data_IF_891176701400
#
_entry.id   IF_891176701400
#
_cell.length_a   1.000
_cell.length_b   1.000
_cell.length_c   1.000
_cell.angle_alpha   90.00
_cell.angle_beta   90.00
_cell.angle_gamma   90.00
#
_symmetry.space_group_name_H-M   'P 1'
#
loop_
_entity.id
_entity.type
_entity.pdbx_description
1 polymer ?
#
# COMPACT_ATOMS: atom_id res chain seq x y z
N UNK A 1 61.12 -51.74 34.67
CA UNK A 1 60.61 -51.93 32.74
C UNK A 1 59.34 -52.54 33.51
N UNK A 2 58.34 -51.30 32.97
CA UNK A 2 57.03 -51.65 31.95
C UNK A 2 56.09 -52.31 32.99
N UNK A 3 54.90 -52.24 33.44
CA UNK A 3 53.58 -51.17 32.61
C UNK A 3 52.61 -52.59 32.66
N UNK A 4 51.85 -52.37 32.52
CA UNK A 4 50.58 -53.03 32.30
C UNK A 4 49.33 -53.65 32.90
N UNK A 5 48.15 -52.66 33.08
CA UNK A 5 47.00 -52.85 32.80
C UNK A 5 45.65 -53.76 34.31
N UNK A 6 44.84 -52.64 34.57
CA UNK A 6 43.52 -53.06 35.11
C UNK A 6 43.68 -51.86 36.06
N UNK A 7 42.82 -51.40 36.77
CA UNK A 7 40.89 -51.19 36.53
C UNK A 7 40.70 -49.75 37.09
N UNK A 8 39.30 -49.57 36.40
CA UNK A 8 38.45 -48.72 37.33
C UNK A 8 38.68 -47.20 37.49
N UNK A 9 38.56 -46.16 36.59
CA UNK A 9 37.43 -44.96 36.87
C UNK A 9 36.59 -44.64 35.44
N UNK A 10 35.68 -43.77 35.48
CA UNK A 10 35.00 -43.61 36.56
C UNK A 10 33.59 -43.06 35.20
N UNK A 11 32.11 -42.97 36.15
CA UNK A 11 31.28 -42.90 35.00
C UNK A 11 31.28 -41.07 35.50
N UNK A 12 31.65 -39.89 34.07
CA UNK A 12 31.22 -38.29 34.92
C UNK A 12 30.80 -38.56 33.43
N UNK A 13 30.00 -37.72 33.20
CA UNK A 13 28.85 -36.74 32.48
C UNK A 13 30.15 -35.84 31.63
N UNK A 14 29.62 -36.15 30.34
CA UNK A 14 29.96 -35.35 28.85
C UNK A 14 28.35 -34.79 28.45
N UNK A 15 28.20 -34.00 29.66
CA UNK A 15 26.98 -33.31 29.25
C UNK A 15 27.56 -32.09 28.31
N UNK A 16 27.42 -32.23 26.82
CA UNK A 16 27.29 -31.18 25.71
C UNK A 16 27.01 -29.89 26.25
N UNK A 17 27.52 -29.17 27.22
CA UNK A 17 27.13 -27.81 27.21
C UNK A 17 26.93 -26.82 26.07
N UNK A 18 25.38 -27.19 26.28
CA UNK A 18 24.95 -25.84 25.26
C UNK A 18 25.59 -24.59 25.59
N UNK A 19 26.40 -24.15 24.73
CA UNK A 19 26.64 -22.55 25.12
C UNK A 19 25.31 -22.06 24.48
N UNK A 20 24.77 -21.66 25.73
CA UNK A 20 23.56 -20.31 25.70
C UNK A 20 24.52 -18.93 25.39
N UNK A 21 24.09 -18.69 23.68
CA UNK A 21 24.30 -17.58 23.55
C UNK A 21 23.76 -16.19 24.41
N UNK A 22 24.71 -15.56 24.49
CA UNK A 22 24.60 -14.21 25.71
C UNK A 22 23.02 -13.90 25.33
N UNK A 23 21.93 -13.09 26.04
CA UNK A 23 20.76 -12.81 25.66
C UNK A 23 21.06 -11.87 24.98
N UNK A 24 20.76 -11.69 23.89
CA UNK A 24 20.72 -10.23 22.93
C UNK A 24 19.66 -9.51 23.48
N UNK A 25 20.82 -8.72 23.99
CA UNK A 25 20.36 -7.27 24.70
C UNK A 25 18.88 -6.64 23.71
N UNK A 26 17.84 -6.29 23.88
CA UNK A 26 17.27 -6.10 23.39
C UNK A 26 18.02 -4.33 22.67
N UNK A 27 18.28 -4.10 21.37
CA UNK A 27 19.31 -3.32 20.69
C UNK A 27 17.82 -1.87 21.11
N UNK A 28 18.38 -1.15 21.95
CA UNK A 28 17.42 0.22 22.40
C UNK A 28 17.57 1.16 20.92
N UNK A 29 16.78 1.00 20.19
CA UNK A 29 16.74 1.60 19.01
C UNK A 29 15.75 2.98 19.63
N UNK A 30 16.86 3.74 19.31
CA UNK A 30 17.02 5.27 19.58
C UNK A 30 16.78 6.31 18.59
N UNK A 31 15.15 6.23 17.98
CA UNK A 31 15.36 7.53 17.18
C UNK A 31 15.65 8.79 16.94
N UNK A 32 16.55 8.96 16.22
CA UNK A 32 17.13 10.61 16.24
C UNK A 32 15.81 11.42 15.82
N UNK A 33 16.15 13.10 15.29
CA UNK A 33 15.20 13.98 15.07
C UNK A 33 14.76 13.95 14.09
N UNK A 34 15.45 13.48 13.02
CA UNK A 34 15.52 13.35 12.00
C UNK A 34 14.89 12.40 11.51
N UNK A 35 14.86 10.95 12.00
CA UNK A 35 13.38 10.23 11.65
C UNK A 35 11.95 10.15 12.46
N UNK A 36 12.06 11.07 13.45
CA UNK A 36 10.95 11.73 13.91
C UNK A 36 10.23 12.14 12.66
N UNK A 37 10.96 13.11 12.62
CA UNK A 37 10.60 14.35 11.49
C UNK A 37 9.91 13.62 10.21
N UNK A 38 10.60 12.54 9.57
CA UNK A 38 10.38 11.96 8.52
C UNK A 38 9.03 11.02 8.45
N UNK A 39 9.09 10.36 9.75
CA UNK A 39 8.17 9.42 10.55
C UNK A 39 6.49 10.51 10.45
N UNK A 40 7.00 11.55 11.18
CA UNK A 40 5.90 12.40 11.16
C UNK A 40 4.73 12.99 9.58
N UNK A 41 5.70 12.90 8.69
CA UNK A 41 5.97 13.09 7.40
C UNK A 41 4.90 12.35 6.86
N UNK A 42 5.22 10.91 6.65
CA UNK A 42 4.89 9.83 6.38
C UNK A 42 3.44 9.52 7.16
N UNK A 43 2.90 10.10 8.28
CA UNK A 43 1.86 9.69 8.96
C UNK A 43 1.33 10.51 8.86
N UNK A 44 1.57 12.32 7.67
CA UNK A 44 0.93 13.53 7.65
C UNK A 44 -0.03 12.50 5.94
N UNK A 45 1.06 12.06 5.18
CA UNK A 45 0.69 11.69 4.21
C UNK A 45 -0.59 10.40 4.19
N UNK A 46 -0.17 9.27 4.97
CA UNK A 46 -0.94 8.17 4.93
C UNK A 46 -2.43 9.09 5.73
N UNK A 47 -2.53 9.83 6.92
CA UNK A 47 -3.76 10.50 7.35
C UNK A 47 -4.90 11.45 6.05
N UNK A 48 -4.04 11.88 5.42
CA UNK A 48 -4.05 12.70 4.04
C UNK A 48 -4.99 11.66 3.49
N UNK A 49 -4.18 10.59 2.79
CA UNK A 49 -4.86 9.60 1.70
C UNK A 49 -5.96 9.15 2.36
N UNK A 50 -5.91 8.43 4.12
CA UNK A 50 -7.32 7.87 4.40
C UNK A 50 -8.37 8.78 4.68
N UNK A 51 -8.36 10.23 4.93
CA UNK A 51 -9.00 10.97 4.79
C UNK A 51 -10.16 11.46 3.56
N UNK A 52 -9.11 11.28 2.73
CA UNK A 52 -9.50 11.42 0.82
C UNK A 52 -10.61 10.11 0.61
N UNK A 53 -9.79 8.75 0.92
CA UNK A 53 -10.63 7.90 0.81
C UNK A 53 -11.90 7.55 1.56
N UNK A 54 -12.53 8.14 2.50
CA UNK A 54 -13.22 8.01 3.45
C UNK A 54 -14.37 9.30 3.18
N UNK A 55 -13.78 10.54 3.21
CA UNK A 55 -14.63 11.34 2.97
C UNK A 55 -15.67 11.94 2.21
N UNK A 56 -15.75 11.03 0.70
CA UNK A 56 -16.58 11.35 -0.41
C UNK A 56 -17.53 10.79 0.06
N UNK A 57 -18.21 9.41 0.51
CA UNK A 57 -19.19 8.95 0.78
C UNK A 57 -20.43 9.72 1.17
N UNK A 58 -20.33 10.72 2.07
CA UNK A 58 -20.89 11.67 2.52
C UNK A 58 -21.48 12.40 1.73
N UNK A 59 -21.09 12.74 0.55
CA UNK A 59 -21.17 14.27 -0.44
C UNK A 59 -21.56 13.27 -1.80
N UNK A 60 -21.13 11.95 -2.09
CA UNK A 60 -22.14 11.40 -2.92
C UNK A 60 -23.11 11.95 -3.58
N UNK A 61 -24.58 12.13 -2.37
CA UNK A 61 -25.77 12.24 -3.03
C UNK A 61 -25.53 14.01 -3.85
N UNK A 62 -25.08 15.20 -2.92
CA UNK A 62 -24.58 15.94 -3.71
C UNK A 62 -24.27 16.24 -4.77
N UNK A 63 -22.90 15.57 -5.01
CA UNK A 63 -22.54 15.56 -5.93
C UNK A 63 -22.88 14.61 -7.34
N UNK A 64 -23.99 13.65 -7.08
CA UNK A 64 -24.86 13.00 -8.28
C UNK A 64 -26.00 14.26 -9.00
N UNK A 65 -26.00 14.78 -8.06
CA UNK A 65 -26.98 16.07 -8.43
C UNK A 65 -26.49 17.70 -8.94
N UNK A 66 -25.37 17.97 -8.58
CA UNK A 66 -24.66 18.69 -8.98
C UNK A 66 -23.94 18.39 -10.65
N UNK A 67 -23.31 17.12 -10.95
CA UNK A 67 -22.93 17.07 -11.96
C UNK A 67 -23.39 16.18 -12.99
N UNK A 68 -24.92 15.97 -12.85
CA UNK A 68 -25.73 14.97 -13.55
C UNK A 68 -25.45 13.89 -13.65
N UNK A 69 -24.45 12.88 -12.79
CA UNK A 69 -24.46 11.61 -12.32
C UNK A 69 -25.36 10.53 -12.25
N UNK A 70 -24.66 9.44 -12.75
CA UNK A 70 -26.08 8.25 -12.36
C UNK A 70 -25.32 7.60 -11.23
N UNK A 71 -26.14 6.90 -10.27
CA UNK A 71 -26.10 6.15 -9.22
C UNK A 71 -24.69 5.51 -9.66
N UNK A 72 -24.42 4.62 -10.81
CA UNK A 72 -23.44 3.96 -11.07
C UNK A 72 -22.12 4.87 -11.07
N UNK A 73 -22.43 5.96 -11.70
CA UNK A 73 -20.89 6.94 -11.78
C UNK A 73 -20.76 7.40 -10.39
N UNK A 74 -21.75 7.74 -9.55
CA UNK A 74 -21.25 7.76 -7.96
C UNK A 74 -20.47 6.98 -7.30
N UNK A 75 -20.75 5.68 -7.47
CA UNK A 75 -20.19 4.24 -7.11
C UNK A 75 -18.54 4.30 -7.65
N UNK A 76 -18.52 4.53 -8.66
CA UNK A 76 -17.48 4.77 -9.38
C UNK A 76 -16.26 5.41 -8.79
N UNK A 77 -16.71 6.53 -8.26
CA UNK A 77 -16.18 7.52 -7.75
C UNK A 77 -15.01 7.13 -6.86
N UNK A 78 -16.01 6.06 -5.93
CA UNK A 78 -14.66 5.69 -4.61
C UNK A 78 -14.05 4.72 -5.26
N UNK A 79 -14.86 3.55 -6.03
CA UNK A 79 -13.92 2.11 -6.32
C UNK A 79 -12.88 2.80 -6.87
N UNK A 80 -13.11 3.77 -8.27
CA UNK A 80 -11.99 3.99 -9.15
C UNK A 80 -10.72 3.89 -8.34
N UNK A 81 -10.51 4.82 -7.72
CA UNK A 81 -9.93 5.36 -6.56
C UNK A 81 -9.25 4.25 -5.67
N UNK A 82 -10.19 3.57 -5.24
CA UNK A 82 -9.38 2.12 -4.30
C UNK A 82 -8.92 0.99 -5.14
N UNK A 83 -9.14 0.73 -6.36
CA UNK A 83 -8.94 -0.20 -7.15
C UNK A 83 -7.45 0.42 -7.64
N UNK A 84 -7.14 1.31 -8.53
CA UNK A 84 -6.21 1.88 -8.42
C UNK A 84 -5.21 1.94 -7.88
N UNK A 85 -5.25 2.69 -6.13
CA UNK A 85 -4.31 2.46 -5.37
C UNK A 85 -4.37 1.36 -4.94
N UNK A 86 -4.69 0.11 -4.83
CA UNK A 86 -4.64 -1.33 -4.50
C UNK A 86 -3.90 -2.09 -5.65
N UNK A 87 -4.12 -2.42 -6.69
CA UNK A 87 -3.25 -2.85 -7.98
C UNK A 87 -1.92 -2.08 -8.25
N UNK A 88 -1.37 -1.08 -7.92
CA UNK A 88 -0.48 -0.41 -8.00
C UNK A 88 1.00 0.36 -7.07
N UNK A 89 0.13 -0.86 -5.86
CA UNK A 89 0.79 -0.96 -4.24
C UNK A 89 2.44 -1.56 -4.72
N UNK A 90 2.28 -3.00 -5.25
CA UNK A 90 3.53 -3.26 -5.04
C UNK A 90 4.41 -3.33 -6.16
N UNK A 91 3.70 -2.35 -7.29
CA UNK A 91 4.95 -1.65 -8.95
C UNK A 91 5.26 -0.42 -8.18
N UNK A 92 5.00 0.15 -7.24
CA UNK A 92 5.60 1.39 -6.30
C UNK A 92 6.67 1.04 -5.19
N UNK A 93 6.12 -0.08 -4.51
CA UNK A 93 6.82 -0.37 -3.80
C UNK A 93 8.60 -1.22 -3.89
N UNK A 94 8.33 -1.66 -5.55
CA UNK A 94 9.41 -2.62 -6.44
C UNK A 94 9.90 -1.32 -6.67
N UNK A 95 10.02 -0.09 -7.59
CA UNK A 95 10.22 0.57 -8.31
C UNK A 95 10.90 1.42 -7.24
N UNK A 96 10.61 1.57 -5.96
CA UNK A 96 11.08 2.36 -4.96
C UNK A 96 12.27 1.75 -4.73
N UNK A 97 12.64 0.28 -4.60
CA UNK A 97 14.07 -0.37 -3.90
C UNK A 97 14.39 0.05 -5.43
N UNK A 98 14.54 0.18 -6.36
CA UNK A 98 15.61 0.70 -7.67
C UNK A 98 15.97 2.09 -8.33
N UNK A 99 15.05 2.77 -7.72
CA UNK A 99 15.28 4.22 -8.19
C UNK A 99 15.51 5.17 -6.55
N UNK A 100 15.37 4.44 -5.84
CA UNK A 100 15.20 4.62 -4.62
C UNK A 100 13.52 5.76 -3.61
N UNK A 101 13.26 5.00 -2.63
CA UNK A 101 12.07 5.48 -1.40
C UNK A 101 11.85 6.97 -1.66
N UNK A 102 12.92 8.26 -1.50
CA UNK A 102 12.24 9.41 -1.69
C UNK A 102 12.14 10.13 -2.83
N UNK A 103 12.48 9.48 -4.12
CA UNK A 103 11.97 9.89 -5.14
C UNK A 103 10.44 9.53 -5.25
N UNK A 104 9.90 8.11 -5.60
CA UNK A 104 8.55 7.23 -5.65
C UNK A 104 7.68 8.00 -4.98
N UNK A 105 7.99 8.47 -3.35
CA UNK A 105 7.54 9.45 -2.56
C UNK A 105 6.81 10.70 -3.40
N UNK A 106 7.93 10.99 -3.70
CA UNK A 106 7.30 12.37 -4.37
C UNK A 106 6.62 12.41 -5.64
N UNK A 107 6.88 11.12 -6.48
CA UNK A 107 5.74 10.90 -7.74
C UNK A 107 4.51 10.91 -7.23
N UNK A 108 4.52 9.73 -6.29
CA UNK A 108 3.12 9.44 -5.17
C UNK A 108 2.47 10.80 -5.10
N UNK A 109 3.06 11.76 -4.23
CA UNK A 109 2.17 12.68 -3.58
C UNK A 109 2.02 13.60 -5.01
N UNK A 110 2.97 13.88 -5.90
CA UNK A 110 2.52 14.64 -7.36
C UNK A 110 1.33 14.05 -7.96
N UNK A 111 1.27 12.42 -8.30
CA UNK A 111 0.22 11.98 -8.65
C UNK A 111 -0.79 12.63 -7.37
N UNK A 112 -1.29 11.89 -6.70
CA UNK A 112 -2.48 12.36 -5.48
C UNK A 112 -2.58 13.88 -5.57
N UNK A 113 -1.80 14.45 -5.94
CA UNK A 113 -1.94 16.12 -5.81
C UNK A 113 -2.37 16.58 -6.69
N UNK A 114 -2.22 16.30 -8.02
CA UNK A 114 -2.98 16.37 -9.71
C UNK A 114 -4.51 15.44 -9.54
N UNK A 115 -4.39 14.62 -9.03
CA UNK A 115 -5.41 13.74 -9.13
C UNK A 115 -6.48 14.72 -8.38
N UNK A 116 -6.19 15.40 -7.46
CA UNK A 116 -7.44 15.60 -6.62
C UNK A 116 -7.55 17.49 -7.02
N UNK A 117 -6.43 18.01 -7.30
CA UNK A 117 -6.72 19.09 -8.31
C UNK A 117 -7.83 19.32 -9.40
N UNK A 118 -7.76 17.60 -10.69
CA UNK A 118 -8.95 17.45 -11.10
C UNK A 118 -10.08 16.81 -10.76
N UNK A 119 -10.01 15.92 -9.66
CA UNK A 119 -11.17 16.47 -8.64
C UNK A 119 -11.89 17.68 -8.31
N UNK A 120 -11.00 18.44 -7.87
CA UNK A 120 -11.84 19.64 -7.16
C UNK A 120 -12.38 20.46 -8.37
N UNK A 121 -11.90 20.46 -9.71
CA UNK A 121 -12.59 21.30 -10.81
C UNK A 121 -13.19 21.01 -11.77
N UNK A 122 -14.00 19.27 -10.95
CA UNK A 122 -14.28 18.51 -12.11
C UNK A 122 -15.87 19.15 -12.40
N UNK A 123 -16.60 18.62 -13.66
CA UNK A 123 -17.34 19.58 -14.06
C UNK A 123 -18.53 18.29 -14.57
N UNK A 124 -18.18 17.15 -14.38
CA UNK A 124 -18.82 16.02 -14.57
C UNK A 124 -18.45 14.66 -14.17
N UNK A 125 -19.08 13.72 -14.08
CA UNK A 125 -18.20 12.74 -13.50
C UNK A 125 -17.06 11.93 -14.20
N UNK A 126 -17.29 11.85 -15.69
CA UNK A 126 -16.25 11.54 -16.43
C UNK A 126 -14.53 11.86 -15.89
N UNK A 127 -14.95 13.48 -15.94
CA UNK A 127 -13.33 13.93 -15.43
C UNK A 127 -13.32 13.59 -14.10
N UNK A 128 -14.04 14.04 -12.96
CA UNK A 128 -13.93 12.94 -11.58
C UNK A 128 -13.38 11.83 -11.55
N UNK A 129 -13.88 10.93 -12.65
CA UNK A 129 -13.33 9.86 -12.58
C UNK A 129 -12.42 9.52 -12.75
N UNK A 130 -11.52 10.15 -14.19
CA UNK A 130 -10.02 9.90 -14.50
C UNK A 130 -8.89 10.91 -12.72
N UNK A 131 -9.92 11.65 -12.39
CA UNK A 131 -8.98 12.75 -11.18
C UNK A 131 -8.85 11.72 -10.37
N UNK A 132 -9.52 10.96 -10.11
CA UNK A 132 -9.93 9.52 -9.00
C UNK A 132 -9.15 8.91 -9.29
N UNK A 133 -8.84 8.16 -10.55
CA UNK A 133 -7.70 7.07 -10.80
C UNK A 133 -6.47 7.56 -10.44
N UNK A 134 -6.40 8.65 -11.09
CA UNK A 134 -4.75 9.37 -10.98
C UNK A 134 -4.82 9.40 -9.32
N UNK A 135 -5.35 10.19 -8.58
CA UNK A 135 -5.59 10.26 -7.18
C UNK A 135 -5.07 9.05 -6.24
N UNK A 136 -5.69 7.32 -7.22
CA UNK A 136 -5.59 6.42 -6.13
C UNK A 136 -4.17 5.69 -6.43
N UNK A 137 -3.58 6.12 -7.85
CA UNK A 137 -2.74 6.00 -8.14
C UNK A 137 -1.55 6.59 -7.05
N UNK A 138 -1.62 7.75 -6.78
CA UNK A 138 -0.49 8.28 -5.72
C UNK A 138 -0.91 8.22 -4.51
N UNK A 139 -2.10 7.88 -4.13
CA UNK A 139 -2.50 7.08 -2.73
C UNK A 139 -1.72 5.77 -2.50
N UNK A 140 -2.02 4.98 -3.44
CA UNK A 140 -1.69 3.72 -3.60
C UNK A 140 0.21 3.78 -3.15
N UNK A 141 1.13 4.62 -3.83
CA UNK A 141 1.92 4.89 -3.76
C UNK A 141 2.39 5.10 -2.36
N UNK A 142 1.70 6.19 -1.73
CA UNK A 142 2.37 6.60 -0.80
C UNK A 142 1.86 5.48 0.47
N UNK A 143 0.92 4.84 0.75
CA UNK A 143 0.76 3.71 1.22
C UNK A 143 1.77 2.92 1.46
N UNK A 144 1.68 2.35 0.27
CA UNK A 144 3.20 1.40 0.20
C UNK A 144 4.35 1.91 0.38
N UNK A 145 4.86 3.28 -0.22
CA UNK A 145 6.41 4.01 0.31
C UNK A 145 6.03 4.24 1.99
N UNK A 146 5.09 4.39 2.79
CA UNK A 146 4.90 4.77 4.11
C UNK A 146 5.46 3.59 4.72
N UNK A 147 4.69 2.79 4.51
CA UNK A 147 5.21 1.10 5.13
C UNK A 147 6.25 0.53 5.15
N UNK A 148 6.67 0.68 3.83
CA UNK A 148 8.21 0.21 3.32
C UNK A 148 9.80 1.12 4.12
N UNK A 149 9.12 2.15 3.77
CA UNK A 149 10.40 3.18 4.17
C UNK A 149 10.56 3.03 5.96
N UNK A 150 9.54 2.57 7.11
CA UNK A 150 9.19 2.92 8.01
C UNK A 150 10.00 1.22 8.58
N UNK A 151 10.00 -0.16 7.43
CA UNK A 151 10.46 -1.20 7.65
C UNK A 151 12.15 -1.20 7.38
N UNK A 152 12.42 -0.05 6.69
CA UNK A 152 13.78 0.03 6.16
C UNK A 152 14.81 0.99 7.02
N UNK A 153 14.10 1.88 7.99
CA UNK A 153 14.49 2.80 8.88
C UNK A 153 14.31 1.83 10.67
N UNK A 154 13.04 1.22 10.98
CA UNK A 154 12.94 0.66 12.03
C UNK A 154 13.60 -0.94 12.06
N UNK A 155 14.05 -1.47 12.86
CA UNK A 155 14.91 -2.74 13.71
C UNK A 155 13.34 -3.36 13.87
N UNK A 156 13.54 -4.93 13.36
CA UNK A 156 12.32 -5.86 13.27
C UNK A 156 11.73 -5.70 14.67
N UNK A 157 12.39 -5.91 15.74
CA UNK A 157 12.20 -6.19 16.86
C UNK A 157 11.01 -4.98 17.64
N UNK A 158 10.86 -3.70 17.11
CA UNK A 158 9.91 -2.57 17.14
C UNK A 158 9.12 -2.25 16.10
N UNK A 159 9.20 -3.05 14.90
CA UNK A 159 8.81 -2.31 13.53
C UNK A 159 6.70 -2.60 14.14
N UNK A 160 6.24 -3.44 14.45
CA UNK A 160 5.16 -3.52 14.99
C UNK A 160 4.50 -2.36 15.63
N UNK A 161 5.19 -1.92 16.68
CA UNK A 161 4.60 -0.25 17.19
C UNK A 161 4.91 0.52 15.80
N UNK A 162 5.87 1.04 15.48
CA UNK A 162 5.84 2.02 14.36
C UNK A 162 4.68 1.99 13.22
N UNK A 163 4.72 0.91 12.99
CA UNK A 163 3.49 0.11 12.04
C UNK A 163 2.03 0.25 12.60
N UNK A 164 2.13 0.26 13.81
CA UNK A 164 0.43 0.48 14.18
C UNK A 164 0.61 1.92 14.70
N UNK A 165 1.70 3.12 15.03
CA UNK A 165 1.00 4.14 14.68
C UNK A 165 0.69 5.01 13.15
N UNK A 166 1.65 4.21 12.07
CA UNK A 166 0.73 4.36 11.05
C UNK A 166 -0.37 3.91 10.84
N UNK A 167 -0.80 2.83 11.48
CA UNK A 167 -2.39 2.26 11.29
C UNK A 167 -3.31 3.13 11.88
N UNK A 168 -2.47 3.60 13.51
CA UNK A 168 -3.49 4.40 14.22
C UNK A 168 -3.74 5.64 13.28
N UNK A 169 -2.65 6.62 12.77
CA UNK A 169 -2.82 7.57 11.77
C UNK A 169 -4.24 7.99 10.60
N UNK A 170 -3.82 6.59 9.83
CA UNK A 170 -5.07 5.97 9.18
C UNK A 170 -6.39 5.52 9.49
N UNK A 171 -6.59 5.32 11.11
CA UNK A 171 -7.85 4.82 11.70
C UNK A 171 -8.35 6.38 12.10
N UNK A 172 -7.38 7.60 12.39
CA UNK A 172 -8.09 8.80 12.86
C UNK A 172 -8.45 9.31 11.41
N UNK A 173 -7.66 9.39 10.31
CA UNK A 173 -8.24 9.95 9.10
C UNK A 173 -9.63 9.29 8.98
N UNK A 174 -9.78 7.98 8.76
CA UNK A 174 -10.90 7.11 8.25
C UNK A 174 -12.03 8.03 8.98
N UNK A 175 -11.93 8.02 10.42
CA UNK A 175 -12.90 8.95 11.47
C UNK A 175 -13.15 10.06 10.80
N UNK A 176 -12.08 10.85 11.09
CA UNK A 176 -12.25 12.21 10.34
C UNK A 176 -13.09 12.49 9.34
N UNK A 177 -12.63 11.49 7.86
CA UNK A 177 -13.20 11.71 6.60
C UNK A 177 -14.43 12.21 6.58
N UNK A 178 -15.87 11.34 6.80
CA UNK A 178 -16.71 11.30 6.87
C UNK A 178 -17.67 12.90 7.32
N UNK A 179 -16.74 13.35 9.19
CA UNK A 179 -17.00 14.38 9.46
C UNK A 179 -16.79 15.61 8.50
N UNK A 180 -15.60 15.88 8.62
CA UNK A 180 -15.16 16.78 7.82
C UNK A 180 -15.92 17.19 5.89
N UNK A 181 -16.14 16.32 5.40
CA UNK A 181 -16.75 15.49 3.93
C UNK A 181 -18.83 16.00 4.63
N UNK A 182 -18.91 16.18 5.52
CA UNK A 182 -20.51 16.22 5.99
C UNK A 182 -20.24 17.77 5.85
N UNK A 183 -18.98 18.46 6.85
CA UNK A 183 -19.33 19.96 6.97
C UNK A 183 -19.05 20.26 5.75
N UNK A 184 -17.80 19.85 4.91
CA UNK A 184 -17.75 20.67 3.51
C UNK A 184 -18.66 20.42 2.59
N UNK A 185 -19.97 19.26 2.74
CA UNK A 185 -21.03 19.24 1.80
C UNK A 185 -21.78 19.68 2.48
N UNK A 186 -22.52 20.26 3.73
CA UNK A 186 -23.59 21.03 4.17
C UNK A 186 -23.05 22.42 3.94
N UNK A 187 -21.30 23.31 4.64
CA UNK A 187 -21.19 24.41 4.53
C UNK A 187 -20.36 25.57 3.82
N UNK A 188 -19.64 24.66 3.02
CA UNK A 188 -19.13 24.72 1.92
C UNK A 188 -19.47 24.46 0.27
N UNK A 189 -18.53 23.57 0.03
CA UNK A 189 -18.90 22.77 -1.44
C UNK A 189 -18.26 21.26 -1.26
N UNK A 190 -18.58 20.82 -1.87
CA UNK A 190 -18.21 19.12 -1.93
C UNK A 190 -16.71 18.81 -2.19
N UNK A 191 -16.36 20.01 -3.51
CA UNK A 191 -15.04 20.35 -3.96
C UNK A 191 -13.62 20.69 -2.81
N UNK A 192 -14.02 20.90 -1.83
CA UNK A 192 -13.15 21.03 -0.27
C UNK A 192 -12.62 19.82 -0.06
N UNK A 193 -13.66 18.65 -0.17
CA UNK A 193 -12.76 17.53 0.16
C UNK A 193 -11.74 17.32 -0.43
N UNK A 194 -11.41 17.88 -1.85
CA UNK A 194 -10.57 17.43 -2.39
C UNK A 194 -9.23 18.37 -2.13
N UNK A 195 -9.56 20.07 -2.02
CA UNK A 195 -8.74 21.09 -1.64
C UNK A 195 -7.90 21.16 -0.85
N UNK A 196 -8.53 20.20 0.46
CA UNK A 196 -7.87 20.34 2.03
C UNK A 196 -6.75 19.29 1.78
N UNK A 197 -6.65 18.53 0.87
CA UNK A 197 -5.29 17.45 0.57
C UNK A 197 -4.18 18.09 0.03
N UNK A 198 -4.16 18.79 -0.68
CA UNK A 198 -3.20 20.10 -1.22
C UNK A 198 -2.27 20.29 0.17
N UNK A 199 -2.70 21.34 0.64
CA UNK A 199 -1.94 21.74 1.89
C UNK A 199 -0.96 20.78 2.58
N UNK A 200 -2.22 19.42 3.22
CA UNK A 200 -1.35 18.22 3.98
C UNK A 200 -0.23 17.89 2.55
N UNK A 201 -0.24 17.75 1.49
CA UNK A 201 0.74 16.76 0.66
C UNK A 201 2.22 17.66 0.82
N UNK A 202 1.79 19.01 0.28
CA UNK A 202 2.30 20.11 0.47
C UNK A 202 3.33 20.33 1.72
N UNK A 203 2.80 20.09 3.20
CA UNK A 203 3.28 19.86 4.21
C UNK A 203 4.59 18.43 4.20
N UNK A 204 3.77 17.59 4.12
CA UNK A 204 4.13 15.95 3.93
C UNK A 204 5.55 15.88 3.27
N UNK A 205 5.51 16.68 1.93
CA UNK A 205 6.34 16.77 1.06
C UNK A 205 7.82 17.34 1.35
N UNK A 206 7.44 18.32 1.87
CA UNK A 206 8.58 19.41 2.23
C UNK A 206 9.25 18.83 3.72
N UNK A 207 8.61 18.50 4.38
CA UNK A 207 9.00 17.33 5.83
C UNK A 207 9.97 16.10 4.68
N UNK A 208 9.43 15.39 3.85
CA UNK A 208 10.54 14.69 3.51
C UNK A 208 11.34 14.91 2.81
N UNK A 209 11.64 16.23 1.84
CA UNK A 209 12.87 16.86 1.75
C UNK A 209 13.57 17.42 2.46
N UNK A 210 13.10 18.10 3.65
CA UNK A 210 14.26 18.26 4.49
C UNK A 210 14.87 16.87 5.15
N UNK A 211 13.74 16.04 5.51
CA UNK A 211 14.49 15.33 7.33
C UNK A 211 14.42 13.93 6.57
N UNK A 212 14.17 13.27 5.51
CA UNK A 212 14.66 12.22 5.08
C UNK A 212 15.52 12.06 3.82
N UNK A 213 16.28 11.64 5.12
CA UNK A 213 18.18 11.58 4.22
C UNK A 213 18.13 10.40 3.37
N UNK A 214 17.71 10.24 2.75
CA UNK A 214 18.16 8.94 1.79
C UNK A 214 19.48 8.63 1.22
N UNK A 215 21.01 7.67 1.07
CA UNK A 215 21.88 7.75 0.38
C UNK A 215 20.98 7.57 -0.88
N UNK A 216 22.26 8.30 -1.83
CA UNK A 216 21.00 8.21 -3.49
C UNK A 216 22.07 6.61 -4.00
N UNK A 217 20.96 6.12 -4.36
CA UNK A 217 21.59 4.99 -4.97
C UNK A 217 22.34 5.65 -6.21
N UNK A 218 23.53 4.68 -6.29
CA UNK A 218 24.48 4.89 -7.34
C UNK A 218 23.63 4.40 -9.06
N UNK A 219 23.76 5.39 -9.87
CA UNK A 219 24.06 5.38 -11.67
C UNK A 219 22.58 5.96 -12.12
N UNK A 220 22.27 6.43 -13.38
CA UNK A 220 21.89 7.35 -14.45
C UNK A 220 20.42 6.70 -13.92
N UNK A 221 19.49 7.45 -13.58
CA UNK A 221 17.99 7.04 -13.69
C UNK A 221 17.20 6.21 -15.10
N UNK A 222 18.18 6.42 -16.24
CA UNK A 222 17.80 5.29 -17.30
C UNK A 222 17.85 3.93 -17.18
N UNK A 223 19.21 3.69 -16.87
CA UNK A 223 19.62 2.41 -16.45
C UNK A 223 18.97 1.97 -15.41
N UNK A 224 18.43 2.87 -14.08
CA UNK A 224 17.71 2.19 -13.26
C UNK A 224 16.49 1.82 -13.44
N UNK A 225 15.36 2.56 -14.18
CA UNK A 225 14.04 2.25 -15.17
C UNK A 225 14.49 1.27 -16.06
N UNK A 226 15.83 0.84 -16.73
CA UNK A 226 15.60 0.10 -17.74
C UNK A 226 15.84 -1.50 -16.58
N UNK A 227 15.63 -1.22 -15.67
CA UNK A 227 15.73 -2.83 -14.68
C UNK A 227 14.39 -2.91 -14.28
N UNK A 228 13.23 -2.37 -13.85
CA UNK A 228 12.27 -2.08 -13.57
C UNK A 228 11.36 -3.21 -14.20
N UNK A 229 10.96 -3.93 -13.92
CA UNK A 229 9.86 -5.16 -14.74
C UNK A 229 8.80 -4.63 -15.35
N UNK A 230 8.56 -4.06 -16.16
CA UNK A 230 7.81 -2.77 -16.76
C UNK A 230 6.54 -3.83 -17.23
N UNK A 231 7.00 -5.33 -17.98
CA UNK A 231 6.09 -6.16 -18.48
C UNK A 231 5.11 -6.61 -17.23
N UNK A 232 6.06 -7.31 -16.42
CA UNK A 232 5.65 -8.11 -15.10
C UNK A 232 4.36 -7.19 -14.50
N UNK A 233 4.78 -5.69 -13.98
CA UNK A 233 4.33 -4.87 -13.82
C UNK A 233 3.03 -4.38 -14.49
N UNK A 234 2.92 -4.07 -15.85
CA UNK A 234 1.90 -4.49 -16.72
C UNK A 234 0.78 -5.45 -16.63
N UNK A 235 1.12 -6.32 -16.37
CA UNK A 235 0.54 -7.81 -16.51
C UNK A 235 -0.14 -8.11 -15.01
N UNK A 236 0.54 -8.11 -14.32
CA UNK A 236 0.28 -7.69 -12.52
C UNK A 236 -1.12 -6.20 -12.77
N UNK A 237 -0.63 -5.85 -12.85
CA UNK A 237 -1.97 -3.89 -12.30
C UNK A 237 -3.26 -4.32 -13.97
N UNK A 238 -3.06 -4.67 -15.14
CA UNK A 238 -3.58 -4.98 -15.60
C UNK A 238 -4.76 -6.22 -15.12
N UNK A 239 -3.89 -7.63 -15.05
CA UNK A 239 -4.25 -8.79 -14.45
C UNK A 239 -5.58 -8.65 -13.54
N UNK A 240 -5.01 -7.38 -11.84
CA UNK A 240 -5.57 -7.65 -10.86
C UNK A 240 -6.80 -6.52 -11.11
N UNK A 241 -6.53 -5.44 -12.28
CA UNK A 241 -7.72 -4.62 -12.69
C UNK A 241 -8.83 -5.08 -13.29
N UNK A 242 -8.59 -5.90 -14.09
CA UNK A 242 -9.59 -7.02 -15.13
C UNK A 242 -10.46 -8.32 -13.95
N UNK A 243 -9.35 -8.41 -12.95
CA UNK A 243 -9.98 -9.53 -12.04
C UNK A 243 -11.51 -8.56 -11.59
N UNK A 244 -10.81 -7.47 -10.54
CA UNK A 244 -11.56 -6.76 -9.59
C UNK A 244 -12.51 -5.29 -10.33
N UNK A 245 -12.46 -5.35 -11.33
CA UNK A 245 -13.49 -5.00 -12.49
C UNK A 245 -14.78 -6.22 -12.56
N UNK A 246 -14.23 -7.07 -12.94
CA UNK A 246 -15.04 -8.39 -12.67
C UNK A 246 -15.98 -8.10 -11.43
N UNK A 247 -15.36 -8.72 -10.52
CA UNK A 247 -16.45 -8.65 -8.82
C UNK A 247 -16.97 -7.60 -9.17
N UNK A 248 -16.76 -6.61 -8.67
CA UNK A 248 -16.83 -5.13 -8.56
C UNK A 248 -18.05 -4.53 -9.42
N UNK A 249 -18.23 -5.00 -10.66
CA UNK A 249 -19.29 -5.03 -11.42
C UNK A 249 -20.76 -6.01 -11.39
N UNK A 250 -19.94 -7.31 -11.01
CA UNK A 250 -20.78 -7.84 -10.54
C UNK A 250 -21.93 -8.16 -9.71
N UNK A 251 -23.38 -8.28 -10.15
CA UNK A 251 -24.78 -7.70 -9.46
C UNK A 251 -24.79 -6.68 -9.13
N UNK A 252 -23.96 -6.09 -9.46
CA UNK A 252 -24.37 -4.32 -9.11
C UNK A 252 -24.83 -3.99 -10.49
N UNK A 253 -23.73 -3.78 -11.58
CA UNK A 253 -23.61 -2.94 -12.83
C UNK A 253 -24.45 -4.32 -14.02
N UNK A 254 -23.94 -5.32 -13.80
CA UNK A 254 -24.18 -6.54 -14.67
C UNK A 254 -24.57 -7.56 -13.98
N UNK A 255 -25.28 -8.79 -14.27
CA UNK A 255 -25.74 -9.72 -13.54
C UNK A 255 -24.56 -10.76 -13.48
N UNK A 256 -24.20 -12.08 -12.59
CA UNK A 256 -23.08 -12.71 -12.38
C UNK A 256 -23.03 -13.47 -13.71
N UNK A 257 -23.96 -13.90 -13.79
CA UNK A 257 -23.87 -14.63 -15.54
C UNK A 257 -23.71 -13.77 -16.94
N UNK A 258 -23.89 -12.84 -16.53
CA UNK A 258 -23.49 -11.67 -17.88
C UNK A 258 -22.01 -11.83 -18.46
N UNK A 259 -21.80 -12.23 -19.74
CA UNK A 259 -20.71 -12.09 -20.01
C UNK A 259 -19.75 -10.88 -19.74
N UNK A 260 -20.54 -10.05 -19.63
CA UNK A 260 -19.49 -8.63 -19.41
C UNK A 260 -18.79 -8.84 -18.06
N UNK A 261 -19.68 -9.68 -16.77
CA UNK A 261 -18.92 -10.23 -16.05
C UNK A 261 -17.98 -11.31 -15.94
N UNK A 262 -17.98 -12.36 -16.47
CA UNK A 262 -17.38 -13.09 -16.60
C UNK A 262 -16.56 -13.31 -17.43
N UNK A 263 -16.34 -12.55 -18.77
CA UNK A 263 -15.21 -12.56 -19.13
C UNK A 263 -14.16 -11.58 -18.90
N UNK A 264 -14.32 -10.35 -18.05
CA UNK A 264 -13.03 -9.78 -16.88
C UNK A 264 -12.73 -10.53 -15.94
N UNK A 265 -13.41 -11.59 -15.08
CA UNK A 265 -13.65 -12.35 -14.44
C UNK A 265 -12.32 -13.60 -14.60
N UNK A 266 -12.50 -14.42 -15.85
CA UNK A 266 -11.96 -15.28 -16.79
C UNK A 266 -10.51 -14.69 -17.22
N UNK A 267 -10.58 -13.68 -17.70
CA UNK A 267 -9.77 -12.84 -18.19
C UNK A 267 -8.46 -12.56 -16.71
N UNK A 268 -9.16 -12.00 -15.68
CA UNK A 268 -8.03 -11.61 -14.51
C UNK A 268 -7.81 -12.92 -13.87
N UNK A 269 -8.31 -14.05 -13.86
CA UNK A 269 -7.58 -15.24 -13.16
C UNK A 269 -7.01 -16.05 -14.25
N UNK A 270 -6.96 -15.99 -15.06
CA UNK A 270 -5.87 -16.62 -16.16
C UNK A 270 -4.75 -15.47 -16.66
N UNK A 271 -4.59 -14.18 -16.65
CA UNK A 271 -3.96 -13.48 -16.93
C UNK A 271 -2.56 -13.59 -15.22
N UNK A 272 -3.37 -13.71 -14.35
CA UNK A 272 -2.46 -13.62 -12.99
C UNK A 272 -1.33 -15.08 -12.73
N UNK A 273 -1.83 -15.52 -13.47
CA UNK A 273 -1.16 -17.17 -13.45
C UNK A 273 -0.28 -16.63 -14.46
N UNK A 274 -0.23 -16.11 -15.63
CA UNK A 274 0.55 -15.99 -16.45
C UNK A 274 1.87 -14.82 -15.84
N UNK A 275 1.32 -13.93 -15.15
CA UNK A 275 2.33 -13.03 -14.78
C UNK A 275 2.95 -13.85 -13.36
N UNK A 276 2.33 -15.23 -12.53
CA UNK A 276 3.44 -15.36 -11.65
C UNK A 276 4.42 -16.55 -12.59
N UNK A 277 4.31 -16.60 -13.75
CA UNK A 277 5.28 -17.41 -14.70
C UNK A 277 6.25 -16.77 -15.43
N UNK A 278 5.53 -15.56 -15.63
CA UNK A 278 6.65 -14.84 -15.97
C UNK A 278 7.54 -14.32 -14.62
N UNK A 279 6.81 -14.35 -13.79
CA UNK A 279 7.94 -13.15 -12.59
C UNK A 279 8.77 -14.61 -11.72
N UNK A 280 8.33 -16.02 -12.30
CA UNK A 280 9.28 -17.18 -11.41
C UNK A 280 10.38 -17.48 -13.00
N UNK A 281 10.09 -17.07 -13.94
CA UNK A 281 11.11 -17.50 -14.80
C UNK A 281 11.88 -16.16 -15.85
N UNK A 282 11.64 -15.02 -16.09
CA UNK A 282 12.39 -14.51 -17.10
C UNK A 282 12.25 -13.06 -15.76
N UNK A 283 11.40 -12.52 -15.13
CA UNK A 283 11.85 -11.09 -14.58
C UNK A 283 13.34 -11.14 -13.72
N UNK A 284 13.98 -10.54 -13.82
CA UNK A 284 15.41 -10.28 -12.94
C UNK A 284 15.26 -9.57 -12.07
N UNK A 285 14.25 -8.29 -11.79
CA UNK A 285 14.07 -7.87 -10.64
C UNK A 285 12.84 -8.44 -9.99
N UNK A 286 12.35 -9.32 -9.24
CA UNK A 286 10.41 -9.26 -9.61
C UNK A 286 9.85 -8.51 -8.30
N UNK A 287 8.96 -8.18 -8.84
CA UNK A 287 7.84 -7.06 -8.13
C UNK A 287 7.63 -8.05 -6.88
N UNK A 288 7.54 -9.20 -6.81
CA UNK A 288 7.38 -10.14 -5.63
C UNK A 288 8.11 -10.56 -5.23
N UNK A 289 8.64 -10.88 -3.94
CA UNK A 289 10.38 -11.86 -3.55
C UNK A 289 9.38 -13.42 -3.74
N UNK A 290 10.38 -14.21 -4.40
CA UNK A 290 10.01 -15.58 -4.72
C UNK A 290 10.04 -16.29 -2.66
N UNK A 291 11.35 -15.67 -2.10
CA UNK A 291 11.08 -16.27 -0.87
C UNK A 291 9.94 -15.83 -0.38
N UNK A 292 9.06 -15.04 -0.45
CA UNK A 292 7.63 -14.82 0.53
C UNK A 292 6.98 -16.08 0.26
N UNK A 293 6.86 -16.62 -0.50
CA UNK A 293 5.86 -18.14 -0.87
C UNK A 293 6.68 -19.64 -0.69
N UNK A 294 7.77 -19.03 -0.06
CA UNK A 294 8.96 -20.43 0.47
C UNK A 294 8.33 -20.92 1.66
N UNK A 295 7.97 -19.89 2.68
CA UNK A 295 7.25 -20.00 4.32
C UNK A 295 5.73 -19.96 4.29
N UNK A 296 5.83 -21.34 4.92
CA UNK A 296 4.13 -21.69 5.07
C UNK A 296 3.67 -20.45 6.19
N UNK A 297 4.00 -20.08 7.28
CA UNK A 297 4.19 -18.38 8.09
C UNK A 297 3.62 -17.46 6.97
N UNK A 298 4.40 -17.28 6.12
CA UNK A 298 3.81 -16.34 4.93
C UNK A 298 2.76 -16.23 4.53
N UNK A 299 2.29 -17.63 4.15
CA UNK A 299 2.01 -18.17 2.77
C UNK A 299 0.17 -18.04 3.76
N UNK A 300 0.17 -18.69 4.82
CA UNK A 300 -0.89 -18.75 6.24
C UNK A 300 -1.35 -17.15 6.45
N UNK A 301 -0.77 -15.99 6.83
CA UNK A 301 -0.86 -14.76 6.86
C UNK A 301 -1.24 -13.75 5.79
N UNK A 302 -0.94 -14.29 4.59
CA UNK A 302 -1.61 -13.60 3.08
C UNK A 302 -3.03 -14.09 3.36
N UNK A 303 -3.57 -15.84 3.81
CA UNK A 303 -4.86 -16.11 3.68
C UNK A 303 -5.49 -15.43 4.56
N UNK A 304 -4.72 -15.14 5.72
CA UNK A 304 -5.37 -14.72 7.25
C UNK A 304 -6.03 -13.09 6.88
N UNK A 305 -4.88 -12.48 5.74
CA UNK A 305 -5.64 -11.01 5.67
C UNK A 305 -6.53 -11.10 4.11
N UNK A 306 -6.69 -11.74 3.64
CA UNK A 306 -7.67 -11.91 2.62
C UNK A 306 -9.09 -11.92 3.62
N UNK A 307 -9.38 -13.47 4.40
CA UNK A 307 -10.31 -13.06 5.53
C UNK A 307 -10.60 -12.24 5.92
N UNK A 308 -9.40 -11.47 6.51
CA UNK A 308 -9.83 -10.07 7.58
C UNK A 308 -10.31 -8.90 6.61
N UNK A 309 -9.77 -9.03 5.19
CA UNK A 309 -10.38 -7.71 4.35
C UNK A 309 -11.72 -8.12 3.75
N UNK A 310 -11.99 -9.44 3.66
CA UNK A 310 -13.50 -9.52 2.92
C UNK A 310 -14.34 -9.28 4.58
N UNK A 311 -14.35 -9.67 5.88
CA UNK A 311 -14.83 -9.43 6.89
C UNK A 311 -15.05 -7.68 6.91
N UNK A 312 -13.91 -6.80 6.99
CA UNK A 312 -13.60 -5.78 7.31
C UNK A 312 -14.78 -4.87 6.99
N UNK A 313 -14.22 -5.21 5.16
CA UNK A 313 -15.16 -4.28 4.39
C UNK A 313 -16.85 -4.87 3.99
N UNK A 314 -16.79 -5.91 4.61
CA UNK A 314 -17.97 -6.71 4.81
C UNK A 314 -19.11 -5.95 5.75
N UNK A 315 -18.26 -5.87 7.06
CA UNK A 315 -19.04 -4.85 8.32
C UNK A 315 -19.34 -3.58 7.67
N UNK A 316 -18.20 -2.74 7.09
CA UNK A 316 -18.60 -1.62 6.72
C UNK A 316 -19.46 -1.05 5.86
N UNK A 317 -20.03 -1.97 5.06
CA UNK A 317 -20.83 -1.40 4.02
C UNK A 317 -22.47 -2.69 4.08
N UNK A 318 -22.57 -3.52 5.16
CA UNK A 318 -23.47 -4.20 5.15
C UNK A 318 -23.91 -3.67 6.83
N UNK A 319 -23.24 -2.91 7.79
CA UNK A 319 -23.65 -3.00 8.83
C UNK A 319 -24.04 -1.20 9.42
#
# INVERSE_FOLDING_TARGET
MSDTILDSSGDASEKSAIQEEPPVEPVAFKPGRDFFLAFAALSILMLAVALDATSLGVALPIMSTELGGTALQAFWSGTSYLLASTVLQPSFASMSAIVGRKYVVYVSCLLFTVGSIICAVAQNFTVLLIGRSIQGIGGGGIIALSEVIVTDLVPLAVRGQWLSILSAMWAIGTVAGPLMGAGFAQHATWRWIFWINLPLMAVGLLMIYFFLNQTELPGDLRTKLARFDWFGSFLFTAGSTILLFGISTGGVMYDWGSFRTLLPLILGILTLPVFAYWELHWAKEPIIDRGIFRNWTMIANYIMTVFHGMILWSLIYFL
#
